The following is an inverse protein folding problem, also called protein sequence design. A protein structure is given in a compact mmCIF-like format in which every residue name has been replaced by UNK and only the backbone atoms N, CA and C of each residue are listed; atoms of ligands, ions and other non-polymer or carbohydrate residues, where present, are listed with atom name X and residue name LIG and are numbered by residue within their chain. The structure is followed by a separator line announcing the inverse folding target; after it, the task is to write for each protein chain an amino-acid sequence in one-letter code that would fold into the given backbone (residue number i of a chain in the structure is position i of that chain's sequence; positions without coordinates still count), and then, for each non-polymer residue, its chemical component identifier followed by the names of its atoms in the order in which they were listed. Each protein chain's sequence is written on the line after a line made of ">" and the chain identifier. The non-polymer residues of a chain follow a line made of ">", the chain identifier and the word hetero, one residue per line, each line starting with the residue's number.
data_IF_663071989409
#
_entry.id   IF_663071989409
#
_cell.length_a   1.000
_cell.length_b   1.000
_cell.length_c   1.000
_cell.angle_alpha   90.00
_cell.angle_beta   90.00
_cell.angle_gamma   90.00
#
_symmetry.space_group_name_H-M   'P 1'
#
loop_
_entity.id
_entity.type
_entity.pdbx_description
1 polymer ?
#
# COMPACT_ATOMS: atom_id res chain seq x y z
N UNK A 1 -10.20 12.96 -6.26
CA UNK A 1 -10.69 11.85 -6.38
C UNK A 1 -11.54 11.43 -5.43
N UNK A 2 -12.70 11.05 -5.65
CA UNK A 2 -13.74 10.44 -4.47
C UNK A 2 -13.38 9.01 -4.77
N UNK A 3 -13.04 8.52 -3.21
CA UNK A 3 -12.91 6.97 -2.64
C UNK A 3 -14.16 6.25 -2.77
N UNK A 4 -13.93 5.55 -3.96
CA UNK A 4 -14.91 4.22 -3.60
C UNK A 4 -14.84 3.35 -3.03
N UNK A 5 -15.31 2.94 -1.64
CA UNK A 5 -15.57 2.33 -0.81
C UNK A 5 -15.66 0.47 -1.23
N UNK A 6 -16.52 0.46 -2.62
CA UNK A 6 -16.94 -0.41 -3.09
C UNK A 6 -15.16 -1.43 -3.85
N UNK A 7 -14.49 -0.44 -4.70
CA UNK A 7 -13.31 -0.14 -5.22
C UNK A 7 -12.19 -0.97 -4.14
N UNK A 8 -12.53 -0.23 -3.05
CA UNK A 8 -10.99 0.01 -2.05
C UNK A 8 -11.32 -1.63 -1.28
N UNK A 9 -12.42 -2.17 -1.18
CA UNK A 9 -13.04 -3.41 -0.90
C UNK A 9 -12.48 -4.78 -1.56
N UNK A 10 -12.52 -4.44 -2.80
CA UNK A 10 -11.94 -5.29 -3.99
C UNK A 10 -10.74 -5.62 -4.06
N UNK A 11 -10.21 -4.53 -3.81
CA UNK A 11 -8.74 -4.15 -3.97
C UNK A 11 -7.88 -4.79 -2.73
N UNK A 12 -8.89 -5.33 -1.64
CA UNK A 12 -8.18 -5.42 -0.54
C UNK A 12 -8.50 -6.85 -0.35
N UNK A 13 -9.54 -8.04 -1.17
CA UNK A 13 -9.25 -8.84 -1.33
C UNK A 13 -8.81 -9.50 -2.43
N UNK A 14 -8.30 -8.89 -3.51
CA UNK A 14 -7.00 -9.33 -4.36
C UNK A 14 -5.71 -9.00 -3.97
N UNK A 15 -5.06 -8.37 -3.22
CA UNK A 15 -3.85 -8.18 -2.38
C UNK A 15 -4.22 -9.58 -1.68
N UNK A 16 -4.97 -9.33 -0.49
CA UNK A 16 -5.29 -10.96 0.40
C UNK A 16 -5.00 -12.28 -0.36
N UNK A 17 -5.10 -12.35 -2.07
CA UNK A 17 -4.72 -13.54 -2.61
C UNK A 17 -3.37 -13.54 -3.50
N UNK A 18 -3.06 -12.59 -2.86
CA UNK A 18 -1.45 -12.49 -3.10
C UNK A 18 -0.04 -13.42 -2.19
N UNK A 19 0.48 -14.58 -2.57
CA UNK A 19 1.25 -15.37 -1.73
C UNK A 19 3.07 -14.60 -2.14
N UNK A 20 3.09 -13.78 -1.05
CA UNK A 20 4.51 -13.31 -1.20
C UNK A 20 5.37 -13.75 -1.22
N UNK A 21 5.47 -15.17 -0.43
CA UNK A 21 6.54 -16.09 -0.19
C UNK A 21 7.16 -16.66 -1.30
N UNK A 22 5.98 -16.75 -2.77
CA UNK A 22 6.46 -16.76 -3.75
C UNK A 22 7.33 -16.17 -4.54
N UNK A 23 7.94 -15.87 -5.50
CA UNK A 23 8.38 -15.27 -6.72
C UNK A 23 7.47 -14.28 -7.62
N UNK A 24 6.38 -14.99 -8.02
CA UNK A 24 5.59 -14.48 -8.69
C UNK A 24 4.67 -13.43 -7.98
N UNK A 25 4.07 -13.63 -6.44
CA UNK A 25 3.49 -12.98 -5.75
C UNK A 25 4.69 -11.40 -5.60
N UNK A 26 5.79 -12.11 -4.89
CA UNK A 26 6.66 -10.59 -4.76
C UNK A 26 6.21 -9.43 -6.38
N UNK A 27 6.72 -10.29 -7.51
CA UNK A 27 6.35 -9.83 -8.60
C UNK A 27 5.48 -8.95 -8.55
N UNK A 28 4.46 -9.55 -8.86
CA UNK A 28 2.77 -8.61 -8.24
C UNK A 28 2.88 -7.79 -7.32
N UNK A 29 3.27 -7.79 -6.26
CA UNK A 29 3.49 -6.53 -5.32
C UNK A 29 4.07 -5.80 -5.61
N UNK A 30 5.55 -5.66 -6.74
CA UNK A 30 6.21 -5.12 -6.82
C UNK A 30 5.29 -4.05 -7.95
N UNK A 31 4.67 -4.79 -8.91
CA UNK A 31 4.03 -4.05 -10.05
C UNK A 31 2.72 -3.41 -9.26
N UNK A 32 2.19 -3.37 -8.46
CA UNK A 32 0.81 -2.77 -7.60
C UNK A 32 1.45 -1.28 -7.27
N UNK A 33 2.70 -1.76 -6.39
CA UNK A 33 3.41 -0.36 -5.94
C UNK A 33 4.18 0.50 -6.82
N UNK A 34 4.43 -0.20 -7.83
CA UNK A 34 5.10 0.96 -9.13
C UNK A 34 3.92 1.42 -9.48
N UNK A 35 2.81 1.13 -9.51
CA UNK A 35 1.20 1.77 -10.37
C UNK A 35 1.26 2.73 -9.38
N UNK A 36 1.22 2.38 -8.06
CA UNK A 36 0.46 3.65 -7.21
C UNK A 36 1.82 4.64 -7.57
N UNK A 37 2.61 4.50 -7.29
CA UNK A 37 3.46 5.65 -6.68
C UNK A 37 4.10 6.36 -8.10
N UNK A 38 2.91 5.70 -9.51
CA UNK A 38 3.32 6.18 -10.94
C UNK A 38 1.94 7.06 -11.20
N UNK A 39 0.80 7.32 -10.06
CA UNK A 39 -0.66 7.57 -9.79
C UNK A 39 -0.77 8.77 -8.92
N UNK A 40 0.36 8.51 -7.84
CA UNK A 40 0.08 9.33 -6.86
C UNK A 40 1.53 9.39 -5.80
N UNK A 41 2.86 10.08 -7.00
CA UNK A 41 4.02 10.07 -6.27
C UNK A 41 4.13 10.44 -4.79
N UNK A 42 5.50 9.92 -4.25
CA UNK A 42 5.77 9.87 -2.88
C UNK A 42 4.91 9.59 -1.73
N UNK A 43 3.90 8.67 -2.11
CA UNK A 43 2.94 8.11 -1.24
C UNK A 43 3.45 6.66 -0.95
N UNK A 44 4.00 6.11 -1.58
CA UNK A 44 4.46 5.34 -0.99
C UNK A 44 5.42 5.02 -0.05
N UNK A 45 6.43 5.96 0.22
CA UNK A 45 7.65 6.37 0.75
C UNK A 45 6.74 7.40 2.11
N UNK A 46 5.48 7.83 1.89
CA UNK A 46 4.84 8.37 3.19
C UNK A 46 4.18 7.24 3.83
N UNK A 47 3.60 5.78 3.35
CA UNK A 47 3.14 5.22 4.17
C UNK A 47 4.27 4.69 4.73
N UNK A 48 5.69 4.71 4.28
CA UNK A 48 6.81 3.53 4.76
C UNK A 48 7.01 4.27 5.91
N UNK A 49 7.47 5.62 6.29
CA UNK A 49 7.37 6.46 6.96
C UNK A 49 6.18 6.34 8.16
N UNK A 50 5.10 6.35 7.67
CA UNK A 50 3.78 6.08 8.89
C UNK A 50 4.05 5.00 9.49
N UNK A 51 4.17 3.55 8.85
CA UNK A 51 4.15 2.60 9.59
C UNK A 51 5.79 2.20 10.39
N UNK A 52 6.55 3.28 10.33
CA UNK A 52 7.94 3.17 10.74
C UNK A 52 7.37 4.33 12.23
N UNK A 53 7.21 4.97 12.53
CA UNK A 53 6.48 5.83 12.86
C UNK A 53 5.39 5.09 14.22
N UNK A 54 4.57 4.18 13.62
CA UNK A 54 3.46 3.45 14.34
C UNK A 54 4.47 2.08 15.02
N UNK A 55 5.16 1.70 14.33
CA UNK A 55 6.45 0.43 14.60
C UNK A 55 7.41 1.80 16.00
N UNK A 56 7.88 2.66 16.05
CA UNK A 56 8.24 3.26 17.14
C UNK A 56 7.80 3.49 18.45
N UNK A 57 5.98 3.31 18.46
CA UNK A 57 4.81 3.94 18.70
C UNK A 57 4.52 5.46 18.90
N UNK A 58 4.99 5.89 18.38
CA UNK A 58 4.97 7.58 17.79
C UNK A 58 3.05 7.39 16.56
N UNK A 59 2.51 8.04 17.17
CA UNK A 59 1.36 8.45 16.57
C UNK A 59 1.20 9.80 15.45
N UNK A 60 1.75 9.21 14.20
CA UNK A 60 1.61 10.63 13.47
C UNK A 60 0.68 11.61 13.37
N UNK A 61 0.83 12.81 13.86
CA UNK A 61 0.04 14.20 13.56
C UNK A 61 -0.06 14.26 12.83
N UNK A 62 -1.55 14.27 12.21
CA UNK A 62 -1.90 14.75 10.93
C UNK A 62 -1.95 16.27 10.88
N UNK A 63 -0.82 16.70 9.89
CA UNK A 63 -1.01 18.35 9.41
C UNK A 63 -1.54 19.00 8.16
#
# INVERSE_FOLDING_TARGET
>A
MTTDPAKAALLMKLIEGIEIDSADGRAGVRAILREIEAAAPGSIEMMAANLEMRRLGITPTAH
#
